data_IF_367817243031
#
_entry.id   IF_367817243031
#
_cell.length_a   1.000
_cell.length_b   1.000
_cell.length_c   1.000
_cell.angle_alpha   90.00
_cell.angle_beta   90.00
_cell.angle_gamma   90.00
#
_symmetry.space_group_name_H-M   'P 1'
#
loop_
_entity.id
_entity.type
_entity.pdbx_description
1 polymer ?
#
# COMPACT_ATOMS: atom_id res chain seq x y z
N UNK A 1 3.20 -12.17 -40.00
CA UNK A 1 3.69 -11.43 -39.60
C UNK A 1 3.31 -11.38 -37.80
N UNK A 2 4.65 -11.10 -37.09
CA UNK A 2 4.84 -11.87 -35.75
C UNK A 2 5.05 -11.02 -34.63
N UNK A 3 3.57 -11.12 -34.35
CA UNK A 3 2.65 -10.26 -32.84
C UNK A 3 4.19 -9.92 -31.44
N UNK A 4 5.05 -9.69 -31.81
CA UNK A 4 5.92 -9.24 -30.43
C UNK A 4 4.81 -8.89 -29.32
N UNK A 5 4.20 -8.84 -28.73
CA UNK A 5 4.15 -8.89 -27.30
C UNK A 5 4.84 -8.09 -26.76
N UNK A 6 5.48 -6.77 -26.78
CA UNK A 6 6.36 -6.06 -25.84
C UNK A 6 5.68 -6.12 -24.54
N UNK A 7 5.21 -7.04 -23.78
CA UNK A 7 5.23 -6.53 -21.71
C UNK A 7 6.55 -6.45 -21.10
N UNK A 8 6.85 -5.31 -21.27
CA UNK A 8 7.39 -4.82 -20.33
C UNK A 8 7.13 -4.83 -19.01
N UNK A 9 8.08 -5.89 -18.45
CA UNK A 9 7.99 -5.55 -16.87
C UNK A 9 7.48 -4.95 -16.03
N UNK A 10 6.34 -4.71 -15.56
CA UNK A 10 5.73 -3.57 -14.70
C UNK A 10 6.92 -3.87 -13.53
N UNK A 11 8.39 -3.54 -13.35
CA UNK A 11 8.78 -3.60 -12.16
C UNK A 11 7.73 -2.90 -10.77
N UNK A 12 6.96 -3.92 -10.56
CA UNK A 12 6.55 -4.38 -9.32
C UNK A 12 7.15 -3.72 -8.00
N UNK A 13 6.64 -2.22 -7.35
CA UNK A 13 7.80 -2.01 -6.22
C UNK A 13 7.57 -2.62 -5.13
N UNK A 14 8.32 -3.72 -4.36
CA UNK A 14 7.82 -4.98 -3.37
C UNK A 14 8.10 -4.44 -2.19
N UNK A 15 8.51 -2.71 -1.91
CA UNK A 15 8.44 -2.29 -0.54
C UNK A 15 6.73 -1.01 -0.27
N UNK A 16 5.90 -1.70 0.76
CA UNK A 16 4.70 -0.39 0.82
C UNK A 16 5.20 0.08 2.21
N UNK A 17 4.94 1.70 2.64
CA UNK A 17 4.96 1.90 3.70
C UNK A 17 3.18 2.21 4.15
N UNK A 18 3.37 1.14 5.39
CA UNK A 18 1.76 1.76 6.14
C UNK A 18 1.84 2.56 7.22
N UNK A 19 1.23 3.38 7.51
CA UNK A 19 1.10 4.04 8.39
C UNK A 19 -0.19 3.89 9.28
N UNK A 20 -0.43 3.73 10.58
CA UNK A 20 -1.78 4.11 11.46
C UNK A 20 -1.88 5.15 12.03
N UNK A 21 -2.96 5.55 12.35
CA UNK A 21 -3.34 7.18 12.54
C UNK A 21 -4.61 6.41 13.75
N UNK A 22 -4.36 7.77 14.86
CA UNK A 22 -6.03 7.73 15.69
C UNK A 22 -6.86 8.48 14.47
N UNK A 23 -8.30 8.36 14.88
CA UNK A 23 -9.45 8.87 14.26
C UNK A 23 -9.68 9.40 14.97
N UNK A 24 -9.76 10.85 15.17
CA UNK A 24 -11.00 11.61 16.03
C UNK A 24 -12.12 10.96 16.40
N UNK A 25 -12.39 11.11 17.78
CA UNK A 25 -13.94 10.53 18.11
C UNK A 25 -14.24 11.70 19.07
N UNK A 26 -15.67 11.51 19.35
CA UNK A 26 -16.01 12.92 20.02
C UNK A 26 -16.39 12.03 21.40
N UNK A 27 -15.66 11.27 21.47
CA UNK A 27 -16.07 10.28 22.45
C UNK A 27 -15.27 10.61 24.14
N UNK A 28 -15.37 10.57 25.34
CA UNK A 28 -14.77 11.20 26.40
C UNK A 28 -13.94 10.30 26.88
N UNK A 29 -12.87 10.20 26.49
CA UNK A 29 -12.44 9.03 27.44
C UNK A 29 -12.64 7.03 26.83
N UNK A 30 -12.36 7.32 25.65
CA UNK A 30 -12.99 5.99 25.27
C UNK A 30 -12.05 4.69 25.61
N UNK A 31 -12.71 3.84 26.08
CA UNK A 31 -12.17 2.66 25.96
C UNK A 31 -11.16 1.69 25.13
N UNK A 32 -11.47 1.88 23.60
CA UNK A 32 -11.20 1.71 22.53
C UNK A 32 -10.44 2.70 21.46
N UNK A 33 -9.24 3.30 21.26
CA UNK A 33 -9.22 4.11 20.35
C UNK A 33 -9.31 3.91 18.78
N UNK A 34 -10.19 4.28 18.22
CA UNK A 34 -10.41 4.44 16.95
C UNK A 34 -9.59 5.01 16.23
N UNK A 35 -8.91 3.75 14.93
CA UNK A 35 -8.02 4.12 14.25
C UNK A 35 -7.93 3.40 12.96
N UNK A 36 -6.92 4.38 11.71
CA UNK A 36 -7.35 3.35 10.63
C UNK A 36 -5.49 2.86 10.31
N UNK A 37 -5.13 2.38 9.41
CA UNK A 37 -4.38 2.01 8.15
C UNK A 37 -4.27 2.23 7.07
N UNK A 38 -3.00 2.63 6.78
CA UNK A 38 -3.11 3.37 5.24
C UNK A 38 -1.64 2.86 4.50
N UNK A 39 -1.79 2.43 3.36
CA UNK A 39 -0.67 2.08 2.87
C UNK A 39 -0.13 4.10 2.13
N UNK A 40 0.89 4.36 2.34
CA UNK A 40 1.01 5.66 1.80
C UNK A 40 1.80 5.67 0.56
N UNK A 41 2.46 4.31 0.42
CA UNK A 41 2.96 4.01 -1.22
C UNK A 41 3.84 2.99 -0.92
N UNK A 42 4.08 2.97 -2.39
CA UNK A 42 4.80 1.53 -2.44
C UNK A 42 6.45 1.94 -3.04
N UNK A 43 7.22 1.39 -2.91
CA UNK A 43 8.76 1.87 -3.62
C UNK A 43 9.38 0.81 -3.94
N UNK A 44 10.58 0.88 -4.64
CA UNK A 44 11.63 -0.05 -4.91
C UNK A 44 12.82 -0.36 -4.15
N UNK A 45 12.70 0.30 -3.25
CA UNK A 45 14.01 -0.36 -1.95
C UNK A 45 13.23 0.46 -0.60
N UNK A 46 14.30 -0.36 0.13
CA UNK A 46 13.88 -0.03 2.14
C UNK A 46 14.62 1.46 1.99
N UNK A 47 15.41 1.75 1.48
CA UNK A 47 15.68 3.28 1.93
C UNK A 47 15.13 4.78 1.43
N UNK A 48 14.32 3.92 0.27
CA UNK A 48 13.09 5.16 -0.31
C UNK A 48 12.00 5.21 0.93
N UNK A 49 11.93 3.86 1.42
CA UNK A 49 10.87 4.03 2.31
C UNK A 49 10.75 4.78 3.56
N UNK A 50 12.16 4.30 3.89
CA UNK A 50 12.95 5.42 5.56
C UNK A 50 13.22 6.44 4.85
N UNK A 51 13.75 6.96 4.09
CA UNK A 51 13.24 8.71 3.91
C UNK A 51 11.76 9.38 3.65
N UNK A 52 10.57 8.39 3.16
CA UNK A 52 9.11 9.03 2.77
C UNK A 52 8.95 8.61 4.26
N UNK A 53 9.07 7.88 5.55
CA UNK A 53 8.70 7.67 6.68
C UNK A 53 9.08 8.79 7.52
N UNK A 54 10.71 9.06 6.89
CA UNK A 54 10.96 10.49 7.90
C UNK A 54 10.56 11.60 7.88
N UNK A 55 9.99 11.78 6.38
CA UNK A 55 8.73 12.76 6.27
C UNK A 55 7.52 13.28 7.14
N UNK A 56 7.16 11.47 7.28
CA UNK A 56 5.58 12.20 8.15
C UNK A 56 5.69 12.38 9.38
N UNK A 57 5.32 13.29 9.31
CA UNK A 57 5.47 14.35 11.03
C UNK A 57 3.35 14.48 11.29
N UNK A 58 2.89 13.48 11.57
CA UNK A 58 1.63 13.95 11.83
C UNK A 58 1.30 13.51 12.91
N UNK A 59 0.62 14.58 13.98
CA UNK A 59 0.03 14.38 15.53
C UNK A 59 -0.53 13.34 15.61
N UNK A 60 -1.42 12.60 14.77
CA UNK A 60 -2.16 11.70 14.90
C UNK A 60 -1.77 10.61 14.24
N UNK A 61 -0.42 10.44 13.60
CA UNK A 61 0.37 9.07 13.93
C UNK A 61 0.74 8.49 14.98
N UNK A 62 0.26 7.12 15.35
CA UNK A 62 0.78 6.15 16.41
C UNK A 62 1.80 4.98 15.83
N UNK A 63 2.23 4.74 14.84
CA UNK A 63 3.12 4.04 14.44
C UNK A 63 2.99 4.10 12.41
N UNK A 64 4.15 3.66 12.24
CA UNK A 64 4.48 2.94 11.19
C UNK A 64 5.53 2.02 10.84
N UNK A 65 5.60 1.21 9.79
CA UNK A 65 6.00 0.05 9.46
C UNK A 65 6.11 -0.04 7.76
N UNK A 66 7.16 -0.96 7.63
CA UNK A 66 7.34 -1.02 6.02
C UNK A 66 6.85 -2.30 5.81
N UNK A 67 5.75 -3.14 4.70
CA UNK A 67 6.31 -4.30 4.32
C UNK A 67 6.57 -4.55 2.93
N UNK A 68 7.14 -6.10 2.65
CA UNK A 68 7.52 -6.20 1.59
C UNK A 68 6.46 -7.60 1.14
N UNK A 69 6.35 -6.82 -0.23
CA UNK A 69 5.80 -7.99 -1.05
C UNK A 69 7.10 -8.97 -1.62
N UNK A 70 6.24 -10.19 -1.73
CA UNK A 70 7.19 -11.18 -2.57
C UNK A 70 6.79 -11.83 -3.36
N UNK A 71 5.67 -11.13 -3.65
CA UNK A 71 4.80 -11.82 -4.78
C UNK A 71 4.71 -10.61 -5.70
N UNK A 72 5.67 -11.68 -6.91
CA UNK A 72 5.34 -10.92 -8.57
C UNK A 72 3.78 -10.40 -8.95
N UNK A 73 3.45 -9.60 -8.97
CA UNK A 73 2.57 -8.54 -9.56
C UNK A 73 2.22 -9.21 -10.60
N UNK A 74 1.96 -10.54 -11.15
CA UNK A 74 1.76 -11.18 -12.38
C UNK A 74 0.38 -11.51 -12.19
N UNK A 75 -0.60 -11.48 -11.15
CA UNK A 75 -2.18 -12.09 -11.16
C UNK A 75 -2.74 -10.68 -12.31
N UNK A 76 -2.51 -10.79 -13.29
CA UNK A 76 -4.08 -9.90 -14.19
C UNK A 76 -5.36 -11.36 -13.62
N UNK A 77 -5.93 -11.33 -13.15
CA UNK A 77 -7.15 -11.95 -12.36
C UNK A 77 -8.27 -11.05 -13.25
N UNK A 78 -8.37 -11.15 -14.56
CA UNK A 78 -9.13 -10.79 -16.10
C UNK A 78 -9.62 -12.61 -16.27
N UNK A 79 -10.72 -12.41 -15.82
CA UNK A 79 -11.50 -13.45 -16.05
C UNK A 79 -13.06 -12.89 -15.08
N UNK A 80 -13.75 -11.76 -15.73
CA UNK A 80 -14.99 -11.55 -15.50
C UNK A 80 -15.69 -12.20 -16.71
N UNK A 81 -16.11 -13.22 -16.71
CA UNK A 81 -16.56 -13.62 -18.22
C UNK A 81 -18.43 -13.85 -17.66
N UNK A 82 -18.88 -12.44 -17.37
CA UNK A 82 -20.11 -12.12 -17.28
C UNK A 82 -20.67 -11.77 -18.50
N UNK A 83 -20.49 -12.16 -19.13
CA UNK A 83 -21.56 -12.37 -20.76
C UNK A 83 -22.78 -12.74 -20.88
N UNK A 84 -23.76 -12.53 -20.03
CA UNK A 84 -25.14 -12.59 -20.32
C UNK A 84 -25.60 -11.85 -21.88
N UNK A 85 -26.12 -12.79 -22.81
CA UNK A 85 -26.69 -11.90 -23.65
C UNK A 85 -26.92 -12.85 -24.85
#
# INVERSE_FOLDING_TARGET
>A
MTNQNHNAPVASKPFALICHFEVPTTELGPDLIPSVKVVIGHYHTQEEVKQARQAIQHPALMAAWMYQSFIDDDCTASEYVGGVQ
#
